data_IF_869865057214
#
_entry.id   IF_869865057214
#
_cell.length_a   1.000
_cell.length_b   1.000
_cell.length_c   1.000
_cell.angle_alpha   90.00
_cell.angle_beta   90.00
_cell.angle_gamma   90.00
#
_symmetry.space_group_name_H-M   'P 1'
#
loop_
_entity.id
_entity.type
_entity.pdbx_description
1 polymer ?
#
# COMPACT_ATOMS: atom_id res chain seq x y z
N UNK A 1 -31.48 0.62 8.00
CA UNK A 1 -30.37 -0.26 7.52
C UNK A 1 -30.09 -0.77 5.96
N UNK A 2 -28.92 -1.48 5.95
CA UNK A 2 -28.71 -1.71 4.38
C UNK A 2 -29.90 -3.28 4.12
N UNK A 3 -30.59 -3.05 3.77
CA UNK A 3 -31.18 -4.31 3.22
C UNK A 3 -30.12 -5.62 2.66
N UNK A 4 -29.23 -4.95 1.80
CA UNK A 4 -28.43 -6.41 1.79
C UNK A 4 -27.90 -6.68 2.64
N UNK A 5 -26.99 -6.00 3.84
CA UNK A 5 -26.92 -6.51 5.02
C UNK A 5 -27.42 -7.08 6.04
N UNK A 6 -28.80 -6.96 6.05
CA UNK A 6 -29.54 -7.63 6.23
C UNK A 6 -30.17 -8.76 6.11
N UNK A 7 -30.11 -9.08 4.86
CA UNK A 7 -30.11 -10.61 3.41
C UNK A 7 -28.94 -11.11 4.25
N UNK A 8 -28.01 -10.52 4.07
CA UNK A 8 -26.69 -11.80 4.84
C UNK A 8 -27.10 -12.31 5.82
N UNK A 9 -27.04 -11.34 7.25
CA UNK A 9 -27.76 -12.01 8.41
C UNK A 9 -28.41 -12.78 8.33
N UNK A 10 -29.52 -12.79 7.41
CA UNK A 10 -30.55 -13.89 7.65
C UNK A 10 -29.80 -15.29 7.21
N UNK A 11 -29.33 -14.92 5.78
CA UNK A 11 -28.35 -16.09 5.53
C UNK A 11 -27.57 -17.12 6.64
N UNK A 12 -27.12 -15.83 7.40
CA UNK A 12 -26.37 -16.48 8.36
C UNK A 12 -26.76 -17.28 9.40
N UNK A 13 -27.75 -16.99 9.85
CA UNK A 13 -28.57 -17.30 10.80
C UNK A 13 -29.31 -18.63 10.25
N UNK A 14 -29.94 -18.78 8.83
CA UNK A 14 -30.90 -19.85 8.53
C UNK A 14 -29.65 -21.16 8.37
N UNK A 15 -27.92 -20.31 8.17
CA UNK A 15 -26.78 -21.85 8.17
C UNK A 15 -26.74 -22.35 8.97
N UNK A 16 -26.56 -21.27 10.73
CA UNK A 16 -26.84 -21.92 11.84
C UNK A 16 -28.00 -22.29 12.28
N UNK A 17 -28.97 -22.21 12.37
CA UNK A 17 -30.21 -23.22 12.08
C UNK A 17 -30.08 -24.73 12.02
N UNK A 18 -29.53 -24.18 10.27
CA UNK A 18 -29.39 -25.85 9.45
C UNK A 18 -28.61 -26.26 10.21
N UNK A 19 -27.52 -25.62 10.82
CA UNK A 19 -26.51 -26.77 11.41
C UNK A 19 -26.66 -27.28 12.63
N UNK A 20 -27.51 -26.76 13.25
CA UNK A 20 -28.00 -27.34 14.49
C UNK A 20 -29.09 -28.44 14.45
N UNK A 21 -29.88 -28.41 13.12
CA UNK A 21 -30.70 -29.57 12.73
C UNK A 21 -30.15 -30.55 12.00
N UNK A 22 -29.29 -30.46 11.28
CA UNK A 22 -27.95 -31.61 10.50
C UNK A 22 -27.24 -32.63 11.43
N UNK A 23 -27.36 -31.87 12.38
CA UNK A 23 -25.99 -32.32 13.54
C UNK A 23 -24.45 -32.05 12.95
N UNK A 24 -24.04 -31.18 12.21
CA UNK A 24 -22.43 -30.95 12.16
C UNK A 24 -21.92 -30.19 13.02
N UNK A 25 -23.01 -29.75 13.92
CA UNK A 25 -22.27 -28.79 15.39
C UNK A 25 -22.43 -29.95 16.76
N UNK A 26 -21.64 -30.17 17.29
CA UNK A 26 -21.48 -30.96 18.82
C UNK A 26 -22.70 -30.41 19.76
N UNK A 27 -23.73 -31.82 20.01
CA UNK A 27 -24.98 -31.13 20.67
C UNK A 27 -24.38 -30.08 22.16
N UNK A 28 -23.28 -29.85 22.77
CA UNK A 28 -22.94 -29.70 23.53
C UNK A 28 -22.76 -27.48 23.00
N UNK A 29 -22.86 -27.41 22.01
CA UNK A 29 -22.95 -26.16 21.43
C UNK A 29 -24.00 -25.91 20.89
N UNK A 30 -25.46 -26.26 20.98
CA UNK A 30 -26.48 -26.06 20.61
C UNK A 30 -27.18 -24.65 21.14
N UNK A 31 -26.63 -25.17 22.46
CA UNK A 31 -27.78 -23.46 23.53
C UNK A 31 -26.13 -22.58 22.82
N UNK A 32 -25.39 -22.34 22.56
CA UNK A 32 -24.14 -21.34 22.44
C UNK A 32 -25.01 -20.79 21.15
N UNK A 33 -24.99 -22.20 20.31
CA UNK A 33 -25.26 -21.37 18.60
C UNK A 33 -26.71 -20.60 18.59
N UNK A 34 -27.55 -21.12 19.29
CA UNK A 34 -28.77 -20.54 20.09
C UNK A 34 -28.77 -18.81 20.19
N UNK A 35 -28.07 -18.80 21.30
CA UNK A 35 -27.42 -17.52 21.68
C UNK A 35 -27.03 -16.72 20.58
N UNK A 36 -25.93 -17.07 20.09
CA UNK A 36 -24.96 -16.34 19.09
C UNK A 36 -26.31 -15.67 17.92
N UNK A 37 -27.39 -16.86 17.50
CA UNK A 37 -28.19 -16.21 16.67
C UNK A 37 -29.38 -15.56 16.88
N UNK A 38 -29.39 -15.28 18.27
CA UNK A 38 -30.81 -14.34 19.21
C UNK A 38 -29.56 -12.96 18.95
N UNK A 39 -28.08 -12.77 19.43
CA UNK A 39 -27.58 -12.06 19.39
C UNK A 39 -27.15 -10.95 17.91
N UNK A 40 -26.99 -11.94 16.59
CA UNK A 40 -26.64 -11.29 15.44
C UNK A 40 -28.21 -10.85 15.39
N UNK A 41 -29.10 -11.57 15.17
CA UNK A 41 -30.48 -10.93 14.80
C UNK A 41 -30.79 -9.32 15.69
N UNK A 42 -30.54 -9.45 16.90
CA UNK A 42 -30.73 -8.27 17.67
C UNK A 42 -29.98 -7.08 17.35
N UNK A 43 -28.62 -7.21 16.55
CA UNK A 43 -27.94 -6.63 16.72
C UNK A 43 -27.86 -5.56 14.83
N UNK A 44 -28.44 -6.18 13.95
CA UNK A 44 -29.14 -6.21 12.74
C UNK A 44 -30.59 -5.97 12.35
N UNK A 45 -31.29 -5.28 13.52
CA UNK A 45 -32.77 -6.13 13.72
C UNK A 45 -33.12 -6.81 12.64
N UNK A 46 -32.89 -8.43 12.81
CA UNK A 46 -33.34 -9.01 11.81
C UNK A 46 -33.76 -9.85 12.44
N UNK A 47 -35.22 -10.13 12.88
CA UNK A 47 -35.76 -11.61 13.75
C UNK A 47 -36.65 -13.07 12.86
N UNK A 48 -35.32 -13.43 12.93
CA UNK A 48 -35.81 -15.10 11.98
C UNK A 48 -37.31 -15.88 12.63
N UNK A 49 -38.06 -15.11 13.39
CA UNK A 49 -39.29 -15.70 13.91
C UNK A 49 -40.53 -14.58 12.78
N UNK A 50 -40.04 -13.46 12.49
CA UNK A 50 -40.71 -12.44 11.80
C UNK A 50 -40.90 -13.29 10.53
N UNK A 51 -42.05 -13.74 9.88
CA UNK A 51 -42.32 -14.32 8.83
C UNK A 51 -42.52 -13.13 7.57
N UNK A 52 -43.02 -11.84 7.94
CA UNK A 52 -42.88 -10.68 6.73
C UNK A 52 -41.45 -10.37 6.06
N UNK A 53 -40.77 -10.23 7.33
CA UNK A 53 -39.42 -10.11 6.94
C UNK A 53 -38.59 -10.95 6.56
N UNK A 54 -38.51 -12.18 6.88
CA UNK A 54 -38.20 -13.43 6.21
C UNK A 54 -38.30 -13.46 5.07
N UNK A 55 -39.75 -13.58 4.33
CA UNK A 55 -40.33 -12.74 2.96
C UNK A 55 -39.25 -12.07 2.27
N UNK A 56 -39.40 -10.78 2.45
CA UNK A 56 -38.42 -9.73 2.16
C UNK A 56 -37.36 -9.88 2.07
N UNK A 57 -36.36 -10.63 3.28
CA UNK A 57 -34.83 -10.76 2.81
C UNK A 57 -34.80 -12.32 2.72
N UNK A 58 -35.56 -13.26 2.22
CA UNK A 58 -35.19 -14.19 2.07
C UNK A 58 -34.71 -14.71 0.67
N UNK A 59 -33.30 -15.19 0.52
CA UNK A 59 -32.31 -15.40 -0.71
C UNK A 59 -32.77 -16.39 -1.43
N UNK A 60 -33.46 -17.52 -1.38
CA UNK A 60 -33.78 -18.71 -1.70
C UNK A 60 -34.08 -18.44 -2.83
N UNK A 61 -33.97 -19.64 -3.82
CA UNK A 61 -32.58 -20.63 -3.17
C UNK A 61 -31.73 -20.51 -3.19
N UNK A 62 -31.14 -19.56 -3.30
CA UNK A 62 -29.64 -19.78 -2.61
C UNK A 62 -29.10 -19.41 -1.48
N UNK A 63 -28.53 -20.46 -0.95
CA UNK A 63 -27.87 -20.72 0.44
C UNK A 63 -26.79 -20.34 0.63
N UNK A 64 -26.40 -19.66 1.86
CA UNK A 64 -25.09 -18.86 2.32
C UNK A 64 -23.58 -20.32 2.20
N UNK A 65 -23.89 -21.61 1.61
CA UNK A 65 -23.17 -22.57 1.34
C UNK A 65 -22.80 -22.45 -0.08
N UNK A 66 -23.96 -22.62 -0.95
CA UNK A 66 -23.95 -22.31 -2.41
C UNK A 66 -23.39 -21.05 -2.55
N UNK A 67 -23.54 -20.05 -1.75
CA UNK A 67 -22.82 -18.63 -2.49
C UNK A 67 -21.26 -18.84 -2.08
N UNK A 68 -20.88 -18.71 -1.18
CA UNK A 68 -19.90 -19.35 -0.54
C UNK A 68 -18.89 -20.42 -1.67
N UNK A 69 -19.34 -21.32 -2.02
CA UNK A 69 -18.98 -22.45 -2.72
C UNK A 69 -18.65 -21.79 -4.68
N UNK A 70 -19.83 -20.67 -4.54
CA UNK A 70 -19.37 -20.14 -5.83
C UNK A 70 -18.36 -19.13 -5.91
N UNK A 71 -17.96 -18.86 -4.68
CA UNK A 71 -17.10 -17.70 -4.38
C UNK A 71 -16.06 -18.40 -4.34
N UNK A 72 -15.62 -19.68 -4.11
CA UNK A 72 -14.74 -20.49 -3.67
C UNK A 72 -14.05 -21.22 -5.30
N UNK A 73 -15.30 -21.08 -5.86
CA UNK A 73 -14.80 -22.10 -7.03
C UNK A 73 -14.77 -20.53 -8.10
N UNK A 74 -14.79 -19.44 -7.80
CA UNK A 74 -14.70 -18.43 -9.14
C UNK A 74 -12.98 -18.06 -8.45
N UNK A 75 -13.07 -17.86 -7.46
CA UNK A 75 -11.55 -17.38 -6.23
C UNK A 75 -10.42 -18.80 -7.22
N UNK A 76 -10.81 -19.92 -6.86
CA UNK A 76 -9.81 -21.37 -7.85
C UNK A 76 -9.92 -20.92 -9.25
N UNK A 77 -10.66 -20.75 -10.28
CA UNK A 77 -10.95 -20.28 -11.13
C UNK A 77 -9.42 -19.42 -11.75
N UNK A 78 -10.05 -18.43 -11.09
CA UNK A 78 -9.51 -17.33 -11.20
C UNK A 78 -7.67 -17.56 -10.78
N UNK A 79 -7.48 -18.17 -9.88
CA UNK A 79 -6.33 -18.62 -9.16
C UNK A 79 -5.49 -19.56 -10.30
N UNK A 80 -6.30 -20.43 -11.08
CA UNK A 80 -5.36 -21.30 -11.66
C UNK A 80 -6.19 -21.86 -12.88
N UNK A 81 -5.97 -20.77 -13.44
CA UNK A 81 -6.78 -21.34 -15.23
C UNK A 81 -5.77 -20.16 -16.35
N UNK A 82 -4.43 -20.61 -16.60
CA UNK A 82 -4.02 -20.98 -18.01
C UNK A 82 -4.49 -21.61 -18.85
N UNK A 83 -5.11 -21.49 -19.70
CA UNK A 83 -5.45 -21.98 -21.17
C UNK A 83 -7.07 -22.88 -21.19
N UNK A 84 -7.90 -22.67 -22.20
CA UNK A 84 -9.10 -23.06 -21.74
C UNK A 84 -9.51 -24.27 -22.65
N UNK A 85 -10.49 -25.42 -22.16
CA UNK A 85 -11.02 -25.84 -22.21
C UNK A 85 -12.79 -25.47 -22.08
N UNK A 86 -13.62 -25.63 -23.73
CA UNK A 86 -15.28 -24.71 -23.28
C UNK A 86 -16.45 -25.76 -22.99
N UNK A 87 -16.87 -24.73 -22.52
CA UNK A 87 -18.61 -25.69 -22.59
C UNK A 87 -19.43 -24.13 -22.15
N UNK A 88 -19.51 -22.93 -23.24
CA UNK A 88 -20.32 -22.44 -24.22
C UNK A 88 -21.68 -22.00 -22.77
N UNK A 89 -21.68 -20.40 -22.45
CA UNK A 89 -22.79 -19.97 -22.79
C UNK A 89 -22.97 -18.30 -22.51
N UNK A 90 -23.21 -17.64 -24.04
CA UNK A 90 -22.98 -16.34 -24.39
C UNK A 90 -22.06 -15.24 -24.76
N UNK A 91 -21.29 -16.54 -25.58
CA UNK A 91 -20.54 -14.77 -26.65
C UNK A 91 -21.55 -14.35 -27.35
N UNK A 92 -22.05 -13.29 -26.53
CA UNK A 92 -22.41 -11.57 -27.01
C UNK A 92 -21.12 -11.42 -27.95
N UNK A 93 -20.74 -11.06 -28.97
CA UNK A 93 -20.01 -9.96 -29.97
C UNK A 93 -20.30 -8.98 -29.46
N UNK A 94 -19.53 -8.75 -28.75
CA UNK A 94 -19.39 -6.92 -27.89
C UNK A 94 -19.22 -6.01 -29.15
N UNK A 95 -20.25 -5.38 -29.30
CA UNK A 95 -20.05 -4.46 -30.68
C UNK A 95 -19.52 -3.27 -30.08
N UNK A 96 -18.16 -2.83 -31.30
CA UNK A 96 -17.51 -1.84 -31.12
C UNK A 96 -17.97 -0.59 -30.48
N UNK A 97 -18.96 -0.28 -30.28
CA UNK A 97 -19.74 0.69 -29.73
C UNK A 97 -19.24 0.83 -28.05
N UNK A 98 -19.69 -0.72 -27.41
CA UNK A 98 -19.91 -1.37 -26.18
C UNK A 98 -18.35 -0.59 -25.50
N UNK A 99 -17.35 -0.84 -26.14
CA UNK A 99 -16.46 -0.17 -25.46
C UNK A 99 -15.78 0.82 -25.65
N UNK A 100 -16.23 1.74 -26.32
CA UNK A 100 -16.42 2.94 -26.92
C UNK A 100 -17.04 3.72 -25.71
N UNK A 101 -17.94 2.95 -25.05
CA UNK A 101 -18.92 3.56 -23.92
C UNK A 101 -18.08 3.15 -22.74
N UNK A 102 -17.62 2.23 -22.67
CA UNK A 102 -15.93 1.92 -21.84
C UNK A 102 -15.43 2.61 -21.50
N UNK A 103 -14.87 3.24 -22.64
CA UNK A 103 -13.62 4.19 -22.45
C UNK A 103 -14.22 5.13 -22.23
N UNK A 104 -15.61 5.74 -22.21
CA UNK A 104 -16.11 7.17 -21.63
C UNK A 104 -16.28 7.36 -20.57
N UNK A 105 -16.71 5.79 -19.80
CA UNK A 105 -16.41 5.95 -18.27
C UNK A 105 -15.19 5.73 -18.09
N UNK A 106 -13.98 5.12 -18.30
CA UNK A 106 -12.77 5.68 -17.73
C UNK A 106 -12.41 6.66 -17.78
N UNK A 107 -12.72 7.49 -18.90
CA UNK A 107 -12.10 8.71 -19.18
C UNK A 107 -12.93 9.84 -18.14
N UNK A 108 -14.20 9.96 -17.64
CA UNK A 108 -14.83 10.37 -16.74
C UNK A 108 -14.85 10.01 -14.93
N UNK A 109 -13.88 8.39 -15.27
CA UNK A 109 -13.45 8.19 -14.33
C UNK A 109 -11.98 8.77 -13.65
N UNK A 110 -11.19 9.16 -14.23
CA UNK A 110 -10.11 9.41 -14.40
C UNK A 110 -10.06 11.37 -14.46
N UNK A 111 -11.45 11.12 -14.58
CA UNK A 111 -11.32 13.43 -14.63
C UNK A 111 -11.83 13.40 -12.94
N UNK A 112 -12.52 12.34 -12.56
CA UNK A 112 -13.28 12.29 -11.17
C UNK A 112 -11.92 12.12 -9.95
N UNK A 113 -10.78 11.43 -10.75
CA UNK A 113 -9.80 11.09 -9.92
C UNK A 113 -9.05 12.09 -9.48
N UNK A 114 -8.90 13.24 -10.78
CA UNK A 114 -7.89 14.52 -10.82
C UNK A 114 -8.86 15.52 -9.78
N UNK A 115 -10.38 15.23 -9.76
CA UNK A 115 -11.10 16.43 -9.01
C UNK A 115 -11.00 15.55 -7.53
N UNK A 116 -10.20 14.43 -7.11
CA UNK A 116 -10.15 13.88 -6.26
C UNK A 116 -11.51 13.10 -5.21
N UNK A 117 -12.38 13.24 -6.51
CA UNK A 117 -14.02 12.46 -6.10
C UNK A 117 -13.89 10.71 -6.15
N UNK A 118 -13.23 10.27 -5.27
CA UNK A 118 -12.82 9.30 -5.40
C UNK A 118 -14.07 7.58 -5.45
N UNK A 119 -15.26 8.13 -4.75
CA UNK A 119 -16.21 7.29 -4.62
C UNK A 119 -17.06 7.44 -6.12
N UNK A 120 -17.15 8.67 -6.73
CA UNK A 120 -17.33 9.02 -7.79
C UNK A 120 -16.74 7.80 -9.19
N UNK A 121 -15.36 8.19 -9.01
CA UNK A 121 -13.90 7.80 -9.80
C UNK A 121 -14.97 6.16 -9.96
N UNK A 122 -14.68 5.56 -8.60
CA UNK A 122 -15.15 4.44 -8.38
C UNK A 122 -16.34 3.88 -8.97
N UNK A 123 -17.29 4.59 -9.41
CA UNK A 123 -18.97 4.12 -9.65
C UNK A 123 -18.63 3.90 -11.58
N UNK A 124 -17.62 5.09 -11.49
CA UNK A 124 -17.61 5.02 -13.14
C UNK A 124 -16.81 4.60 -13.53
N UNK A 125 -15.68 3.84 -12.74
CA UNK A 125 -14.66 2.48 -13.51
C UNK A 125 -15.71 1.54 -13.12
N UNK A 126 -16.68 1.28 -12.24
CA UNK A 126 -17.34 -0.05 -12.49
C UNK A 126 -18.31 -0.06 -13.34
N UNK A 127 -18.94 0.87 -13.90
CA UNK A 127 -19.58 1.22 -15.55
C UNK A 127 -18.66 0.45 -16.52
N UNK A 128 -17.28 1.15 -16.10
CA UNK A 128 -16.26 0.47 -17.37
C UNK A 128 -16.13 -1.19 -17.32
N UNK A 129 -16.07 -1.42 -16.21
CA UNK A 129 -15.77 -2.99 -16.09
C UNK A 129 -16.80 -3.60 -16.15
N UNK A 130 -18.74 -3.19 -16.15
CA UNK A 130 -19.55 -3.99 -16.30
C UNK A 130 -19.74 -4.10 -17.94
N UNK A 131 -19.68 -3.21 -18.79
CA UNK A 131 -19.54 -3.18 -20.12
C UNK A 131 -18.53 -3.81 -20.76
N UNK A 132 -17.00 -3.79 -20.21
CA UNK A 132 -16.31 -4.56 -20.82
C UNK A 132 -14.96 -5.32 -19.58
N UNK A 133 -15.53 -6.15 -19.16
CA UNK A 133 -14.65 -6.70 -18.00
C UNK A 133 -13.70 -7.72 -18.47
N UNK A 134 -13.00 -7.28 -19.59
CA UNK A 134 -11.54 -8.08 -20.09
C UNK A 134 -10.84 -6.91 -20.12
N UNK A 135 -11.08 -5.92 -19.97
CA UNK A 135 -9.68 -4.64 -19.70
C UNK A 135 -8.89 -4.43 -18.41
N UNK A 136 -7.93 -5.30 -18.09
CA UNK A 136 -7.23 -4.61 -17.36
C UNK A 136 -6.98 -3.35 -16.56
N UNK A 137 -6.82 -2.04 -17.53
CA UNK A 137 -6.57 -0.02 -17.39
C UNK A 137 -8.13 -0.56 -16.20
N UNK A 138 -9.27 -1.18 -16.15
CA UNK A 138 -10.47 0.05 -15.83
C UNK A 138 -10.37 -1.01 -14.22
N UNK A 139 -9.91 -2.27 -14.18
CA UNK A 139 -9.33 -2.71 -12.86
C UNK A 139 -8.62 -1.86 -12.20
N UNK A 140 -7.16 -1.83 -12.88
CA UNK A 140 -5.91 -0.93 -12.21
C UNK A 140 -6.17 0.59 -11.90
N UNK A 141 -7.32 1.42 -12.50
CA UNK A 141 -7.66 2.40 -12.67
C UNK A 141 -8.56 2.55 -11.33
N UNK A 142 -9.36 1.80 -11.42
CA UNK A 142 -10.47 1.61 -9.86
C UNK A 142 -9.30 1.25 -8.50
N UNK A 143 -8.78 0.31 -8.49
CA UNK A 143 -7.64 -0.13 -7.77
C UNK A 143 -7.00 1.38 -7.17
N UNK A 144 -6.36 2.31 -8.07
CA UNK A 144 -5.68 3.15 -7.76
C UNK A 144 -6.94 4.27 -6.88
N UNK A 145 -8.42 4.25 -7.77
CA UNK A 145 -9.02 5.41 -6.42
C UNK A 145 -9.44 5.01 -5.28
N UNK A 146 -9.36 3.08 -5.02
CA UNK A 146 -9.40 2.84 -3.92
C UNK A 146 -8.67 2.84 -2.46
N UNK A 147 -6.94 2.85 -3.24
CA UNK A 147 -6.07 3.36 -2.51
C UNK A 147 -5.95 4.79 -2.27
N UNK A 148 -6.37 5.42 -3.32
CA UNK A 148 -6.43 7.07 -2.82
C UNK A 148 -7.48 7.51 -1.78
N UNK A 149 -8.56 6.90 -1.91
CA UNK A 149 -9.46 6.76 -0.76
C UNK A 149 -9.12 6.18 0.74
N UNK A 150 -7.98 5.34 0.73
CA UNK A 150 -7.62 5.04 1.88
C UNK A 150 -7.82 3.06 1.80
N UNK A 151 -8.95 2.75 1.56
CA UNK A 151 -9.71 1.56 1.10
C UNK A 151 -8.38 0.56 0.26
N UNK A 152 -7.35 0.36 1.18
CA UNK A 152 -6.38 -1.03 0.46
C UNK A 152 -6.67 -1.93 0.51
N UNK A 153 -7.35 -2.48 1.08
CA UNK A 153 -8.02 -3.91 0.73
C UNK A 153 -8.59 -4.39 -0.86
N UNK A 154 -9.77 -3.38 -1.16
CA UNK A 154 -10.59 -3.55 -2.07
C UNK A 154 -9.64 -3.07 -3.44
N UNK A 155 -8.50 -2.05 -3.07
CA UNK A 155 -7.34 -2.19 -3.98
C UNK A 155 -6.88 -3.05 -4.25
N UNK A 156 -6.12 -3.78 -3.30
CA UNK A 156 -5.80 -5.33 -3.48
C UNK A 156 -6.66 -6.09 -4.55
N UNK A 157 -7.65 -6.50 -4.43
CA UNK A 157 -8.49 -7.32 -5.08
C UNK A 157 -8.37 -6.36 -6.24
N UNK A 158 -8.90 -5.38 -6.77
CA UNK A 158 -8.49 -5.01 -7.77
C UNK A 158 -7.45 -4.93 -8.71
N UNK A 159 -6.17 -4.71 -7.97
CA UNK A 159 -4.91 -4.84 -8.47
C UNK A 159 -4.58 -6.39 -8.98
N UNK A 160 -5.15 -7.21 -8.25
CA UNK A 160 -5.03 -8.86 -8.83
C UNK A 160 -5.96 -9.25 -10.18
N UNK A 161 -6.61 -8.50 -9.99
CA UNK A 161 -7.93 -9.14 -10.68
C UNK A 161 -7.19 -7.78 -12.05
N UNK A 162 -6.61 -7.29 -12.04
CA UNK A 162 -6.00 -6.54 -13.27
C UNK A 162 -4.75 -7.52 -13.57
N UNK A 163 -4.25 -7.68 -13.13
CA UNK A 163 -3.05 -8.84 -12.98
C UNK A 163 -3.52 -10.22 -13.29
N UNK A 164 -4.65 -10.96 -13.09
CA UNK A 164 -5.15 -12.12 -13.67
C UNK A 164 -6.03 -11.72 -15.29
N UNK A 165 -6.28 -10.34 -15.28
CA UNK A 165 -6.92 -10.25 -16.85
C UNK A 165 -5.73 -9.73 -17.55
N UNK A 166 -4.90 -9.17 -17.41
CA UNK A 166 -3.70 -8.85 -18.09
C UNK A 166 -2.28 -9.35 -17.46
N UNK A 167 -1.70 -11.00 -17.46
CA UNK A 167 -0.46 -10.84 -16.86
C UNK A 167 0.84 -10.03 -16.89
N UNK A 168 0.70 -9.63 -18.04
CA UNK A 168 1.79 -8.58 -18.91
C UNK A 168 1.83 -7.19 -18.44
N UNK A 169 0.60 -6.48 -17.53
CA UNK A 169 -0.08 -5.26 -17.54
C UNK A 169 1.00 -4.82 -16.15
N UNK A 170 2.35 -4.19 -16.42
CA UNK A 170 3.00 -3.86 -14.98
C UNK A 170 2.31 -2.99 -14.43
N UNK A 171 1.40 -2.28 -14.67
CA UNK A 171 0.72 -1.06 -13.99
C UNK A 171 0.09 -2.04 -12.45
N UNK A 172 -0.32 -2.86 -13.07
CA UNK A 172 -1.33 -4.08 -11.73
C UNK A 172 -0.26 -4.06 -10.92
N UNK A 173 0.90 -5.20 -11.21
CA UNK A 173 2.14 -5.37 -10.08
C UNK A 173 2.20 -3.80 -9.31
N UNK A 174 2.11 -2.75 -9.66
CA UNK A 174 2.71 -1.86 -9.36
C UNK A 174 1.27 -0.91 -7.91
N UNK A 175 -0.02 -1.34 -8.84
CA UNK A 175 -0.96 -1.27 -7.65
C UNK A 175 -1.22 -1.94 -6.78
N UNK A 176 -0.59 -3.48 -7.10
CA UNK A 176 -0.98 -4.14 -6.18
C UNK A 176 -0.05 -4.23 -4.91
N UNK A 177 1.10 -3.86 -5.15
CA UNK A 177 2.75 -3.89 -4.38
C UNK A 177 2.30 -2.14 -3.75
N UNK A 178 1.97 -1.29 -3.91
CA UNK A 178 1.71 -0.23 -3.38
C UNK A 178 0.45 0.05 -2.23
N UNK A 179 -1.17 -1.03 -2.83
CA UNK A 179 -1.74 -1.49 -1.79
C UNK A 179 -1.24 -2.20 -0.71
N UNK A 180 -0.77 -3.27 -0.85
CA UNK A 180 0.16 -4.12 0.02
C UNK A 180 1.25 -3.33 0.96
N UNK A 181 1.97 -2.26 0.48
CA UNK A 181 2.45 -1.51 0.92
C UNK A 181 2.19 -0.37 2.03
N UNK A 182 0.69 0.52 1.83
CA UNK A 182 -0.13 0.60 2.30
C UNK A 182 -1.03 0.00 3.63
N UNK A 183 -1.01 -1.73 3.59
CA UNK A 183 -1.67 -2.52 4.32
C UNK A 183 -0.03 -2.91 5.75
N UNK A 184 1.01 -2.27 5.03
CA UNK A 184 1.91 -2.59 5.90
C UNK A 184 2.60 -4.30 6.12
N UNK A 185 2.28 -4.76 4.96
CA UNK A 185 2.64 -6.10 4.24
C UNK A 185 3.80 -5.84 3.34
N UNK A 186 5.00 -5.28 3.96
CA UNK A 186 5.72 -4.82 3.33
C UNK A 186 6.49 -6.11 2.41
N UNK A 187 6.40 -7.19 2.67
CA UNK A 187 7.00 -8.31 1.97
C UNK A 187 6.16 -8.49 0.76
N UNK A 188 5.12 -9.18 1.30
CA UNK A 188 3.80 -8.98 -0.22
C UNK A 188 4.25 -8.35 -1.16
N UNK A 189 4.30 -6.63 -0.75
CA UNK A 189 4.38 -5.28 -1.52
C UNK A 189 5.73 -5.55 -2.35
N UNK A 190 6.81 -6.04 -1.85
CA UNK A 190 8.59 -6.35 -2.91
C UNK A 190 8.26 -7.18 -3.46
N UNK A 191 7.69 -8.54 -3.23
CA UNK A 191 7.23 -9.76 -4.23
C UNK A 191 6.52 -8.97 -5.48
N UNK A 192 5.49 -8.09 -5.12
CA UNK A 192 4.71 -7.68 -5.86
C UNK A 192 5.05 -6.65 -7.19
N UNK A 193 6.34 -5.95 -6.51
CA UNK A 193 7.19 -4.66 -7.17
C UNK A 193 8.29 -5.98 -7.83
N UNK A 194 8.68 -7.16 -7.28
CA UNK A 194 9.60 -7.93 -7.87
C UNK A 194 9.20 -8.45 -9.16
N UNK A 195 7.92 -9.02 -9.19
CA UNK A 195 6.87 -9.34 -10.06
C UNK A 195 6.70 -8.56 -11.03
N UNK A 196 6.39 -7.55 -11.05
CA UNK A 196 6.53 -6.17 -12.09
C UNK A 196 7.83 -5.46 -12.74
N UNK A 197 9.02 -5.74 -12.43
CA UNK A 197 10.61 -5.59 -12.32
C UNK A 197 11.01 -7.13 -13.44
N UNK A 198 10.34 -7.98 -13.32
CA UNK A 198 10.69 -9.65 -14.13
C UNK A 198 10.06 -8.90 -15.58
N UNK A 199 8.97 -8.32 -15.30
CA UNK A 199 8.73 -7.90 -16.28
C UNK A 199 8.96 -6.73 -17.53
N UNK A 200 9.02 -5.84 -16.90
CA UNK A 200 9.93 -4.49 -17.17
C UNK A 200 10.98 -4.25 -15.85
N UNK A 201 12.13 -4.59 -16.40
CA UNK A 201 13.71 -4.43 -15.87
C UNK A 201 13.85 -3.11 -15.40
N UNK A 202 14.03 -1.92 -16.95
CA UNK A 202 13.89 -0.81 -16.71
C UNK A 202 13.10 0.17 -16.12
N UNK A 203 11.78 -0.50 -14.94
CA UNK A 203 11.25 0.48 -14.79
C UNK A 203 11.39 1.02 -13.53
N UNK A 204 11.90 2.45 -13.58
CA UNK A 204 12.38 3.00 -12.24
C UNK A 204 11.56 3.33 -10.96
N UNK A 205 9.91 3.51 -11.36
CA UNK A 205 9.13 3.57 -10.25
C UNK A 205 9.05 2.71 -9.21
N UNK A 206 9.23 1.46 -9.90
CA UNK A 206 9.10 -0.04 -9.69
C UNK A 206 10.13 -0.34 -8.25
N UNK A 207 11.17 -0.38 -9.29
CA UNK A 207 12.68 -0.27 -8.44
C UNK A 207 12.44 0.48 -7.30
N UNK A 208 12.48 1.51 -7.04
CA UNK A 208 12.15 2.67 -6.05
C UNK A 208 11.30 2.31 -5.12
N UNK A 209 9.97 1.60 -5.84
CA UNK A 209 9.26 1.24 -4.72
C UNK A 209 9.58 0.07 -3.77
N UNK A 210 10.00 -1.28 -5.00
CA UNK A 210 10.55 -2.13 -4.46
C UNK A 210 11.57 -2.06 -2.93
N UNK A 211 12.28 -0.62 -3.47
CA UNK A 211 13.63 -0.23 -2.16
C UNK A 211 12.69 -0.09 -1.17
N UNK A 212 12.10 0.90 -1.22
CA UNK A 212 11.14 1.38 0.02
C UNK A 212 10.56 0.23 0.66
N UNK A 213 10.22 -0.43 0.46
CA UNK A 213 9.11 -1.58 0.86
C UNK A 213 10.71 -2.31 1.55
N UNK A 214 11.56 -3.05 0.66
CA UNK A 214 13.10 -3.75 1.30
C UNK A 214 13.51 -2.66 2.51
N UNK A 215 13.40 -1.59 2.70
CA UNK A 215 13.63 -0.90 3.82
C UNK A 215 12.71 -0.82 5.03
N UNK A 216 11.37 -0.94 4.39
CA UNK A 216 10.69 -0.95 5.65
C UNK A 216 10.67 -2.62 6.62
N UNK A 217 11.13 -3.64 5.21
CA UNK A 217 11.25 -4.78 6.14
C UNK A 217 12.50 -4.74 7.02
N UNK A 218 12.00 -4.70 8.31
CA UNK A 218 12.49 -4.96 9.43
C UNK A 218 13.62 -6.73 9.51
N UNK A 219 14.76 -6.93 9.32
CA UNK A 219 15.17 -8.03 9.09
C UNK A 219 14.72 -8.54 10.82
N UNK A 220 14.16 -9.57 10.80
CA UNK A 220 14.15 -10.19 12.15
C UNK A 220 15.06 -11.17 12.59
N UNK A 221 15.20 -10.26 13.54
CA UNK A 221 16.70 -10.41 14.54
C UNK A 221 16.85 -9.81 15.56
N UNK A 222 15.55 -10.20 16.13
CA UNK A 222 14.93 -10.03 17.29
C UNK A 222 13.68 -10.00 18.11
N UNK A 223 12.66 -10.43 17.29
CA UNK A 223 11.55 -10.53 18.09
C UNK A 223 11.17 -12.01 17.96
N UNK A 224 12.26 -13.04 18.48
CA UNK A 224 11.88 -14.33 19.51
C UNK A 224 10.98 -14.18 20.58
N UNK A 225 9.84 -13.77 20.63
CA UNK A 225 8.41 -14.04 21.62
C UNK A 225 8.13 -15.92 21.73
N UNK A 226 8.36 -16.29 22.90
CA UNK A 226 8.21 -17.62 23.46
C UNK A 226 9.15 -18.46 23.24
N UNK A 227 9.11 -19.07 24.79
CA UNK A 227 8.84 -19.22 25.72
C UNK A 227 9.17 -20.25 27.08
N UNK A 228 9.98 -19.78 28.13
CA UNK A 228 10.15 -20.50 28.91
C UNK A 228 11.13 -20.02 30.13
N UNK A 229 10.53 -19.35 31.32
CA UNK A 229 11.30 -18.87 32.68
C UNK A 229 10.31 -19.21 33.43
N UNK A 230 10.11 -20.55 34.43
CA UNK A 230 9.20 -20.57 35.82
C UNK A 230 9.39 -19.42 36.61
N UNK A 231 8.15 -18.74 36.77
CA UNK A 231 8.31 -18.02 38.05
C UNK A 231 8.40 -18.63 39.55
N UNK A 232 9.15 -17.97 40.12
CA UNK A 232 9.35 -18.27 41.35
C UNK A 232 10.20 -17.46 42.21
N UNK A 233 10.48 -16.55 43.00
CA UNK A 233 9.26 -15.93 43.70
C UNK A 233 10.46 -15.09 44.99
N UNK A 234 10.11 -13.96 45.63
CA UNK A 234 10.45 -13.27 46.89
C UNK A 234 11.25 -12.02 46.47
N UNK A 235 10.52 -10.96 46.58
CA UNK A 235 11.44 -10.21 47.90
C UNK A 235 11.43 -8.71 47.33
N UNK A 236 10.58 -7.80 47.07
CA UNK A 236 11.53 -6.86 48.41
C UNK A 236 12.19 -5.59 47.43
N UNK A 237 12.09 -4.47 48.04
CA UNK A 237 12.70 -3.18 47.92
C UNK A 237 12.47 -2.16 46.67
N UNK A 238 12.18 -1.01 47.19
CA UNK A 238 12.32 0.30 46.40
C UNK A 238 14.28 0.75 46.46
N UNK A 239 14.68 1.86 45.16
CA UNK A 239 15.50 2.23 45.19
C UNK A 239 16.55 2.04 43.53
N UNK A 240 16.70 3.50 42.53
CA UNK A 240 16.70 4.61 43.03
C UNK A 240 17.48 5.09 41.71
N UNK A 241 16.96 6.54 41.72
CA UNK A 241 16.79 7.57 40.94
C UNK A 241 18.87 8.04 40.94
N UNK A 242 19.75 7.03 41.61
CA UNK A 242 21.10 7.13 41.70
C UNK A 242 22.17 6.80 40.83
N UNK A 243 21.41 6.16 39.84
CA UNK A 243 22.38 5.60 38.43
C UNK A 243 22.48 6.26 37.20
N UNK A 244 21.84 7.61 37.49
CA UNK A 244 21.85 8.56 36.06
C UNK A 244 22.50 10.09 36.79
N UNK A 245 23.12 9.89 37.47
CA UNK A 245 23.33 11.35 38.18
C UNK A 245 24.97 10.48 38.98
N UNK A 246 25.95 9.72 38.42
CA UNK A 246 27.25 9.31 38.78
C UNK A 246 28.02 10.31 37.31
N UNK A 247 27.40 10.92 35.84
CA UNK A 247 28.47 10.90 34.80
C UNK A 247 28.56 12.30 34.86
N UNK A 248 27.93 13.48 35.77
CA UNK A 248 27.99 14.49 35.18
C UNK A 248 28.17 15.43 36.54
N UNK A 249 29.67 15.58 36.77
CA UNK A 249 30.09 15.68 37.53
C UNK A 249 31.87 16.31 37.47
N UNK A 250 32.51 16.91 37.15
CA UNK A 250 33.41 17.59 37.89
C UNK A 250 34.97 17.11 36.32
N UNK A 251 35.26 18.91 36.01
CA UNK A 251 36.63 18.84 34.99
C UNK A 251 36.23 20.32 34.18
N UNK A 252 36.38 20.81 35.30
CA UNK A 252 36.80 22.48 34.78
C UNK A 252 38.14 23.42 33.80
N UNK A 253 37.91 23.51 33.22
CA UNK A 253 39.27 24.45 32.11
C UNK A 253 39.06 24.70 31.25
N UNK A 254 38.90 25.84 30.61
CA UNK A 254 39.06 26.53 29.51
C UNK A 254 39.09 26.63 27.69
N UNK A 255 38.74 27.56 27.10
CA UNK A 255 39.11 28.00 26.01
C UNK A 255 37.88 27.04 24.51
N UNK A 256 37.26 28.01 24.29
CA UNK A 256 36.20 28.26 23.04
C UNK A 256 37.60 27.25 21.66
N UNK A 257 37.19 26.58 21.20
CA UNK A 257 38.02 25.77 20.03
C UNK A 257 36.79 24.83 19.12
N UNK A 258 37.28 25.10 17.74
CA UNK A 258 35.81 24.18 17.23
C UNK A 258 35.95 22.97 17.07
N UNK A 259 34.91 21.98 17.29
CA UNK A 259 34.89 20.47 16.75
C UNK A 259 36.50 20.28 15.82
N UNK A 260 37.31 19.18 16.06
CA UNK A 260 38.34 18.87 15.82
C UNK A 260 38.21 18.31 14.11
N UNK A 261 38.64 19.11 13.18
CA UNK A 261 38.77 18.66 11.62
C UNK A 261 39.15 17.10 11.61
N UNK A 262 40.30 17.13 12.31
CA UNK A 262 41.06 15.67 12.31
C UNK A 262 39.99 14.28 12.51
N UNK A 263 38.89 14.78 13.24
CA UNK A 263 37.87 13.97 13.67
C UNK A 263 36.90 13.79 12.66
N UNK A 264 36.86 14.85 11.53
CA UNK A 264 36.16 14.52 10.51
C UNK A 264 36.18 14.07 9.12
N UNK A 265 37.63 14.60 9.07
CA UNK A 265 38.37 13.67 7.97
C UNK A 265 38.73 11.69 7.81
N UNK A 266 38.67 11.56 9.50
CA UNK A 266 38.76 10.18 9.83
C UNK A 266 37.63 9.19 9.19
N UNK A 267 36.77 9.77 9.13
CA UNK A 267 35.59 9.37 9.20
C UNK A 267 35.38 8.36 7.50
N UNK A 268 35.34 6.96 7.55
CA UNK A 268 35.51 6.43 6.50
C UNK A 268 34.42 6.26 5.29
N UNK A 269 33.06 6.96 5.87
CA UNK A 269 32.16 7.45 5.31
C UNK A 269 32.42 8.75 4.30
N UNK A 270 33.35 9.90 5.12
CA UNK A 270 33.36 10.82 4.06
C UNK A 270 34.35 10.56 3.10
N UNK A 271 35.34 9.72 3.13
CA UNK A 271 36.43 8.86 2.45
C UNK A 271 35.92 8.41 1.45
N UNK A 272 34.95 7.25 1.52
CA UNK A 272 34.02 6.73 0.77
C UNK A 272 33.46 7.78 -0.39
N UNK A 273 32.54 8.44 0.44
CA UNK A 273 32.17 9.35 -0.77
C UNK A 273 33.12 10.20 -1.58
N UNK A 274 34.29 10.78 -1.03
CA UNK A 274 35.10 12.09 -1.82
C UNK A 274 35.77 10.62 -3.07
N UNK A 275 35.80 9.76 -2.17
CA UNK A 275 36.41 8.92 -3.57
C UNK A 275 35.68 8.11 -4.45
N UNK A 276 34.34 8.21 -4.21
CA UNK A 276 33.27 8.08 -5.30
C UNK A 276 32.65 9.13 -6.24
N UNK A 277 32.97 10.33 -5.44
CA UNK A 277 32.96 11.79 -5.98
C UNK A 277 33.83 12.15 -7.24
N UNK A 278 35.43 11.47 -6.98
CA UNK A 278 36.55 11.64 -7.89
C UNK A 278 36.37 10.38 -8.83
N UNK A 279 35.62 9.31 -8.53
CA UNK A 279 35.64 8.02 -9.46
C UNK A 279 34.53 8.63 -10.60
N UNK A 280 33.51 9.69 -10.24
CA UNK A 280 31.99 9.59 -11.06
C UNK A 280 32.51 10.98 -11.86
N UNK A 281 33.96 11.54 -11.76
CA UNK A 281 34.41 12.82 -12.50
C UNK A 281 33.25 13.89 -11.71
N UNK A 282 32.45 13.39 -10.81
CA UNK A 282 31.82 15.04 -10.19
C UNK A 282 32.75 15.79 -10.27
N UNK A 283 33.72 15.80 -9.15
CA UNK A 283 34.26 16.95 -8.55
C UNK A 283 35.01 17.93 -9.77
N UNK A 284 35.39 17.38 -11.02
CA UNK A 284 35.71 17.86 -12.16
C UNK A 284 34.92 18.58 -13.03
N UNK A 285 33.48 17.85 -12.96
CA UNK A 285 31.87 18.97 -13.01
C UNK A 285 31.82 20.51 -12.59
N UNK A 286 32.38 20.07 -11.50
CA UNK A 286 32.43 20.80 -9.90
C UNK A 286 33.04 22.17 -10.00
N UNK A 287 34.98 21.56 -10.36
CA UNK A 287 35.58 22.62 -10.85
C UNK A 287 35.68 23.51 -12.21
N UNK A 288 34.81 22.75 -12.85
CA UNK A 288 34.53 23.51 -13.81
C UNK A 288 32.66 24.65 -13.90
N UNK A 289 32.37 24.34 -12.29
CA UNK A 289 31.75 25.63 -12.66
C UNK A 289 32.37 26.89 -11.91
N UNK A 290 32.07 28.25 -12.93
CA UNK A 290 32.16 29.24 -12.15
C UNK A 290 31.77 29.48 -10.88
N UNK A 291 30.68 29.38 -10.51
CA UNK A 291 30.20 29.24 -9.49
C UNK A 291 30.86 29.25 -7.89
N UNK A 292 31.51 27.73 -8.46
CA UNK A 292 31.78 27.09 -7.23
C UNK A 292 33.59 27.80 -7.39
N UNK A 293 34.24 28.10 -8.46
CA UNK A 293 35.80 28.87 -8.25
C UNK A 293 35.46 29.85 -7.37
N UNK A 294 34.42 30.80 -7.60
CA UNK A 294 34.27 31.73 -6.94
C UNK A 294 34.04 32.02 -5.64
N UNK A 295 33.28 30.90 -5.40
CA UNK A 295 33.07 30.26 -3.82
C UNK A 295 34.49 29.93 -2.97
N UNK A 296 35.22 29.10 -3.94
CA UNK A 296 36.69 28.24 -3.48
C UNK A 296 37.64 29.67 -3.00
N UNK A 297 37.49 30.63 -3.51
CA UNK A 297 38.24 31.66 -3.59
C UNK A 297 37.72 32.51 -2.68
N UNK A 298 36.58 32.38 -1.70
CA UNK A 298 35.78 33.22 -0.80
C UNK A 298 36.51 32.07 0.22
N UNK A 299 36.30 31.13 0.70
CA UNK A 299 36.50 30.25 1.17
C UNK A 299 38.63 30.65 1.61
N UNK A 300 39.08 30.58 0.32
CA UNK A 300 40.22 30.76 0.79
C UNK A 300 40.79 31.93 1.52
N UNK A 301 39.39 33.35 1.18
CA UNK A 301 39.85 34.18 1.94
C UNK A 301 39.35 34.40 3.04
N UNK A 302 39.14 33.57 3.64
CA UNK A 302 38.50 33.43 5.19
C UNK A 302 36.83 33.64 5.46
N UNK A 303 36.70 34.65 4.19
CA UNK A 303 35.14 35.59 4.19
C UNK A 303 33.84 34.46 3.51
N UNK A 304 33.25 33.69 4.76
CA UNK A 304 31.92 32.53 4.38
C UNK A 304 30.64 33.69 4.65
N UNK A 305 29.95 33.64 3.69
CA UNK A 305 28.56 34.44 4.03
C UNK A 305 28.09 33.58 4.93
N UNK A 306 26.97 34.41 5.91
CA UNK A 306 26.12 33.77 6.80
C UNK A 306 24.88 33.11 6.21
N UNK A 307 24.56 32.01 6.73
CA UNK A 307 23.31 30.80 6.08
C UNK A 307 22.33 31.93 6.04
N UNK A 308 21.76 32.91 6.40
CA UNK A 308 21.10 33.94 5.75
C UNK A 308 21.08 34.48 4.98
N UNK A 309 22.64 34.85 4.29
CA UNK A 309 22.54 36.02 2.91
C UNK A 309 22.67 34.50 1.88
N UNK A 310 23.14 32.95 2.43
CA UNK A 310 23.01 31.95 1.28
C UNK A 310 21.74 31.98 0.87
N UNK A 311 20.84 31.92 1.91
CA UNK A 311 18.97 31.80 1.72
C UNK A 311 18.47 33.20 0.32
N UNK A 312 19.08 33.66 1.03
CA UNK A 312 18.57 35.15 -0.39
C UNK A 312 19.20 34.85 -1.73
N UNK A 313 20.63 34.20 -1.79
CA UNK A 313 20.99 34.00 -2.87
C UNK A 313 19.89 33.25 -4.28
N UNK A 314 19.87 34.37 -4.97
CA UNK A 314 19.18 33.83 -6.84
C UNK A 314 19.45 32.67 -7.16
N UNK A 315 20.85 32.55 -7.08
CA UNK A 315 21.22 31.34 -7.78
C UNK A 315 21.33 30.04 -7.12
N UNK A 316 20.68 30.25 -5.52
CA UNK A 316 20.50 29.28 -5.01
C UNK A 316 19.19 28.73 -5.30
N UNK A 317 18.59 30.02 -5.33
CA UNK A 317 16.75 29.59 -5.62
C UNK A 317 16.85 28.65 -6.60
N UNK A 318 17.13 29.23 -7.65
CA UNK A 318 17.72 28.61 -9.05
C UNK A 318 17.79 27.28 -8.78
N UNK A 319 18.86 27.05 -8.28
CA UNK A 319 19.39 25.45 -8.49
C UNK A 319 18.43 24.69 -7.62
N UNK A 320 17.89 25.19 -6.22
CA UNK A 320 16.74 24.56 -5.73
C UNK A 320 15.68 24.48 -6.87
N UNK A 321 15.12 25.39 -7.33
CA UNK A 321 14.26 25.02 -8.57
C UNK A 321 14.31 24.23 -9.43
N UNK A 322 16.08 24.12 -9.95
CA UNK A 322 16.05 23.08 -11.08
C UNK A 322 16.45 21.73 -10.33
N UNK A 323 16.90 21.29 -9.44
CA UNK A 323 16.96 20.21 -8.51
C UNK A 323 15.62 19.71 -7.54
N UNK A 324 15.01 20.73 -7.40
CA UNK A 324 13.36 20.50 -6.41
C UNK A 324 12.15 20.38 -7.24
N UNK A 325 12.36 20.76 -8.78
CA UNK A 325 11.54 20.86 -10.03
C UNK A 325 11.21 19.57 -10.45
N UNK A 326 12.30 18.74 -10.41
CA UNK A 326 12.10 17.61 -11.01
C UNK A 326 11.19 16.66 -10.17
N UNK A 327 10.90 16.49 -8.95
CA UNK A 327 10.04 16.08 -8.28
C UNK A 327 8.66 15.97 -8.30
N UNK A 328 8.42 17.10 -9.01
CA UNK A 328 6.63 17.58 -10.05
C UNK A 328 6.83 17.09 -11.12
N UNK A 329 7.76 16.86 -12.13
CA UNK A 329 7.90 16.82 -13.14
C UNK A 329 7.47 15.27 -13.60
N UNK A 330 8.09 14.16 -12.43
CA UNK A 330 7.53 12.72 -12.41
C UNK A 330 6.38 12.67 -12.10
N UNK A 331 5.69 13.44 -11.42
CA UNK A 331 4.08 13.65 -10.88
C UNK A 331 3.54 13.78 -11.92
N UNK A 332 3.99 14.63 -13.09
CA UNK A 332 3.40 14.98 -14.86
C UNK A 332 3.44 14.10 -15.62
N UNK A 333 4.55 13.49 -15.99
CA UNK A 333 4.75 12.65 -16.47
C UNK A 333 4.17 11.09 -16.53
N UNK A 334 3.96 10.66 -15.43
CA UNK A 334 3.35 9.64 -15.28
C UNK A 334 1.66 9.94 -15.06
N UNK A 335 1.41 10.67 -15.78
CA UNK A 335 -0.18 10.99 -15.49
C UNK A 335 -0.82 11.58 -17.07
N UNK A 336 0.51 11.49 -18.17
CA UNK A 336 0.12 12.34 -19.66
C UNK A 336 0.40 11.30 -20.34
N UNK A 337 1.57 10.03 -19.72
CA UNK A 337 1.48 8.92 -20.46
C UNK A 337 0.50 7.70 -20.40
N UNK A 338 -0.86 8.51 -20.60
CA UNK A 338 -1.95 7.65 -20.56
C UNK A 338 -3.17 7.39 -22.11
N UNK A 339 -2.29 8.39 -22.99
CA UNK A 339 -2.81 7.91 -24.49
C UNK A 339 -2.43 6.67 -25.09
#
# INVERSE_FOLDING_TARGET
MNDNKQRLVLSIIDFLNQSIVDGTVKSDDKESLEVAIQCIGEAFGVDPADDTQVKKLSVKPATLPSIFDVFLKTKDKVGTTATPAASTSSTSKRSGSDNTKADDYKANGNKLMSEKKYDQAIDAYTQAISLDPTNAVYYSNRAAAYSSKGDHLAAVGDAEQAIATDPKFVKGYHRLGHAQFCLEDYEAAAEAFERGLKLEPGNQGLKSSLENAKSRIVPSSSTGASSATPRGGGGGGGGGLADLLSGLGGGAGGGGGMPDLASLMSNPQMMSMAQQMMANGGLENLMRNPNVANMMNRVQSGDMPSMAELMDDPSLRDLAQQYGGDQIKLCKELLVMGD
#
